data_IF_468180768247
#
_entry.id   IF_468180768247
#
_cell.length_a   1.000
_cell.length_b   1.000
_cell.length_c   1.000
_cell.angle_alpha   90.00
_cell.angle_beta   90.00
_cell.angle_gamma   90.00
#
_symmetry.space_group_name_H-M   'P 1'
#
loop_
_entity.id
_entity.type
_entity.pdbx_description
1 polymer ?
#
# COMPACT_ATOMS: atom_id res chain seq x y z
N UNK A 1 5.13 9.33 -7.18
CA UNK A 1 4.98 7.92 -6.57
C UNK A 1 4.89 7.48 -8.14
N UNK A 2 5.03 6.24 -8.04
CA UNK A 2 4.66 5.83 -9.99
C UNK A 2 4.10 3.60 -9.56
N UNK A 3 2.79 4.25 -10.09
CA UNK A 3 2.24 2.79 -10.26
C UNK A 3 1.59 2.38 -11.53
N UNK A 4 0.67 1.41 -10.98
CA UNK A 4 -0.29 0.50 -12.33
C UNK A 4 -1.55 1.00 -11.89
N UNK A 5 -2.74 0.73 -12.72
CA UNK A 5 -4.49 0.71 -12.13
C UNK A 5 -4.31 -0.42 -11.34
N UNK A 6 -3.57 -1.67 -11.24
CA UNK A 6 -2.99 -2.83 -10.23
C UNK A 6 -3.16 -2.11 -9.14
N UNK A 7 -2.16 -1.21 -8.58
CA UNK A 7 -1.77 -0.87 -7.47
C UNK A 7 -2.12 0.58 -7.12
N UNK A 8 -3.44 0.45 -7.44
CA UNK A 8 -4.24 1.94 -7.50
C UNK A 8 -4.81 2.25 -5.83
N UNK A 9 -5.38 0.99 -5.39
CA UNK A 9 -6.06 1.06 -4.00
C UNK A 9 -4.79 1.53 -3.26
N UNK A 10 -4.22 0.60 -3.11
CA UNK A 10 -2.83 0.64 -2.03
C UNK A 10 -2.12 2.25 -2.15
N UNK A 11 -2.06 2.95 -3.59
CA UNK A 11 -1.52 4.08 -3.85
C UNK A 11 -2.86 5.29 -3.20
N UNK A 12 -3.74 4.78 -3.48
CA UNK A 12 -4.35 5.62 -2.55
C UNK A 12 -4.32 5.87 -1.11
N UNK A 13 -4.31 4.72 -0.27
CA UNK A 13 -3.88 4.61 0.95
C UNK A 13 -2.77 5.64 1.28
N UNK A 14 -2.08 5.32 0.66
CA UNK A 14 0.07 5.65 1.18
C UNK A 14 -0.62 7.19 0.92
N UNK A 15 -1.28 7.55 -0.01
CA UNK A 15 -1.44 9.28 -0.24
C UNK A 15 -1.71 9.71 0.83
N UNK A 16 -3.60 9.16 1.07
CA UNK A 16 -4.23 9.47 1.87
C UNK A 16 -3.85 9.86 3.55
N UNK A 17 -2.89 8.70 4.18
CA UNK A 17 -1.90 8.60 5.24
C UNK A 17 -0.99 9.67 4.79
N UNK A 18 -0.20 9.90 4.05
CA UNK A 18 0.72 11.33 3.52
C UNK A 18 0.13 12.58 3.79
N UNK A 19 -1.26 12.51 3.19
CA UNK A 19 -1.77 13.81 3.27
C UNK A 19 -2.55 14.02 4.59
N UNK A 20 -3.05 13.24 5.49
CA UNK A 20 -3.37 13.39 6.78
C UNK A 20 -1.98 13.86 7.69
N UNK A 21 -1.29 13.13 7.54
CA UNK A 21 0.31 13.15 8.80
C UNK A 21 1.09 14.45 8.17
N UNK A 22 0.90 14.79 7.18
CA UNK A 22 1.38 16.61 7.03
C UNK A 22 0.59 17.11 6.47
N UNK A 23 -0.21 17.50 7.89
CA UNK A 23 -1.33 18.70 7.54
C UNK A 23 -0.87 19.81 7.39
N UNK A 24 0.15 20.47 7.90
CA UNK A 24 1.11 21.43 7.43
C UNK A 24 1.20 22.18 6.85
N UNK A 25 1.89 20.95 5.74
CA UNK A 25 2.57 21.36 4.67
C UNK A 25 1.00 21.22 3.25
N UNK A 26 2.12 22.28 1.98
CA UNK A 26 1.51 21.94 0.95
C UNK A 26 1.99 20.79 0.11
N UNK A 27 1.10 20.00 -0.02
CA UNK A 27 1.31 19.18 -1.12
C UNK A 27 1.89 18.83 -2.10
N UNK A 28 2.01 18.82 -3.30
CA UNK A 28 2.47 18.45 -4.63
C UNK A 28 2.36 16.83 -4.40
N UNK A 29 1.31 16.08 -5.28
CA UNK A 29 0.99 14.29 -5.45
C UNK A 29 1.56 14.94 -7.16
N UNK A 30 2.88 13.66 -7.42
CA UNK A 30 2.99 13.75 -8.82
C UNK A 30 2.80 12.09 -8.98
N UNK A 31 1.99 11.76 -10.04
CA UNK A 31 1.88 9.85 -10.01
C UNK A 31 2.10 10.06 -11.61
N UNK A 32 3.18 9.20 -11.49
CA UNK A 32 4.00 9.02 -13.16
C UNK A 32 2.90 7.27 -13.07
N UNK A 33 2.50 6.89 -14.28
CA UNK A 33 1.56 5.70 -14.69
C UNK A 33 2.24 5.43 -16.10
N UNK A 34 1.64 3.76 -16.53
CA UNK A 34 1.01 3.40 -17.76
C UNK A 34 -0.28 3.58 -18.03
N UNK A 35 -0.76 3.06 -17.33
CA UNK A 35 -2.22 2.24 -17.80
C UNK A 35 -3.51 2.54 -16.76
N UNK A 36 -3.10 3.41 -15.47
CA UNK A 36 -4.26 4.15 -14.57
C UNK A 36 -5.31 4.62 -15.00
N UNK A 37 -6.53 4.00 -14.84
CA UNK A 37 -7.70 4.42 -16.03
C UNK A 37 -8.39 5.77 -15.50
N UNK A 38 -8.84 6.66 -16.58
CA UNK A 38 -9.17 8.01 -15.91
C UNK A 38 -10.53 7.96 -15.00
N UNK A 39 -10.77 6.56 -14.72
CA UNK A 39 -12.04 6.29 -13.51
C UNK A 39 -11.14 6.14 -12.50
N UNK A 40 -10.22 5.33 -12.50
CA UNK A 40 -9.03 5.69 -11.19
C UNK A 40 -8.57 6.55 -10.59
N UNK A 41 -8.26 7.56 -11.96
CA UNK A 41 -7.52 9.16 -11.65
C UNK A 41 -8.60 9.56 -11.08
N UNK A 42 -9.83 9.92 -11.48
CA UNK A 42 -10.78 10.82 -10.56
C UNK A 42 -11.04 10.66 -9.89
N UNK A 43 -11.08 9.15 -9.24
CA UNK A 43 -11.39 8.49 -7.83
C UNK A 43 -10.11 9.05 -6.81
N UNK A 44 -9.31 8.84 -7.49
CA UNK A 44 -7.79 9.20 -6.52
C UNK A 44 -7.86 10.72 -6.24
N UNK A 45 -8.05 11.80 -7.07
CA UNK A 45 -8.54 13.31 -7.16
C UNK A 45 -9.09 13.64 -6.35
N UNK A 46 -10.20 12.40 -5.70
CA UNK A 46 -11.19 13.01 -4.17
C UNK A 46 -10.47 13.18 -3.14
N UNK A 47 -8.90 12.70 -3.32
CA UNK A 47 -8.09 12.87 -1.84
C UNK A 47 -7.46 14.53 -2.11
N UNK A 48 -7.68 15.33 -3.20
CA UNK A 48 -7.81 16.66 -3.01
C UNK A 48 -8.99 17.43 -1.91
N UNK A 49 -10.11 16.76 -2.00
CA UNK A 49 -10.85 16.85 -0.77
C UNK A 49 -11.11 17.42 0.20
N UNK A 50 -9.95 16.62 0.72
CA UNK A 50 -9.37 16.59 2.18
C UNK A 50 -8.89 17.97 2.77
N UNK A 51 -8.45 18.49 1.91
CA UNK A 51 -7.76 20.20 2.45
C UNK A 51 -7.27 20.88 1.25
N UNK A 52 -7.36 22.24 1.21
CA UNK A 52 -7.34 22.69 -0.20
C UNK A 52 -5.40 22.66 -0.73
N UNK A 53 -5.04 22.41 0.07
CA UNK A 53 -3.29 22.89 -0.59
C UNK A 53 -2.63 21.42 -1.09
N UNK A 54 -3.35 20.43 -1.28
CA UNK A 54 -3.10 19.21 -1.86
C UNK A 54 -3.74 19.12 -3.75
N UNK A 55 -2.57 18.98 -4.25
CA UNK A 55 -2.67 18.93 -5.73
C UNK A 55 -2.42 17.69 -5.95
N UNK A 56 -3.26 16.89 -6.97
CA UNK A 56 -3.13 15.48 -7.39
C UNK A 56 -2.40 15.58 -9.48
N UNK A 57 -1.72 15.00 -9.77
CA UNK A 57 -1.06 15.24 -10.92
C UNK A 57 -0.62 13.87 -11.18
N UNK A 58 -1.43 13.15 -12.78
CA UNK A 58 -0.96 12.29 -13.22
C UNK A 58 -0.27 12.75 -14.40
N UNK A 59 0.73 11.87 -14.99
CA UNK A 59 2.13 11.39 -15.91
C UNK A 59 1.90 10.18 -16.31
N UNK A 60 1.23 10.35 -17.42
CA UNK A 60 1.47 9.19 -18.14
C UNK A 60 2.69 8.74 -19.14
N UNK A 61 3.37 7.78 -19.17
CA UNK A 61 4.30 7.46 -19.57
C UNK A 61 4.53 6.46 -20.64
N UNK A 62 4.68 6.47 -21.87
CA UNK A 62 4.78 6.02 -23.23
C UNK A 62 5.59 3.81 -22.55
N UNK A 63 5.53 3.17 -22.30
CA UNK A 63 6.48 1.44 -22.49
C UNK A 63 7.21 1.46 -23.51
N UNK A 64 7.13 2.09 -24.85
CA UNK A 64 7.93 1.99 -25.41
C UNK A 64 9.76 2.29 -25.32
N UNK A 65 9.56 3.35 -24.25
CA UNK A 65 10.99 3.38 -23.95
C UNK A 65 11.76 2.47 -23.34
N UNK A 66 10.99 1.10 -23.09
CA UNK A 66 11.62 -0.13 -22.17
C UNK A 66 11.91 -1.08 -23.27
N UNK A 67 11.25 -0.53 -24.50
CA UNK A 67 11.44 -2.02 -25.56
C UNK A 67 12.67 -2.66 -25.77
N UNK A 68 13.73 -1.65 -25.18
CA UNK A 68 14.84 -2.69 -25.30
C UNK A 68 15.92 -2.99 -23.83
N UNK A 69 14.92 -2.65 -23.05
CA UNK A 69 15.07 -3.02 -21.67
C UNK A 69 14.99 -4.62 -21.12
N UNK A 70 15.99 -5.52 -21.28
CA UNK A 70 15.79 -6.68 -20.63
C UNK A 70 14.90 -6.97 -19.35
N UNK A 71 13.44 -6.89 -19.15
CA UNK A 71 13.25 -6.78 -18.10
C UNK A 71 12.57 -8.23 -17.49
N UNK A 72 13.64 -9.01 -17.03
CA UNK A 72 13.86 -10.74 -16.81
C UNK A 72 13.47 -10.96 -15.60
N UNK A 73 13.16 -10.38 -14.36
CA UNK A 73 12.95 -10.72 -13.41
C UNK A 73 11.08 -10.66 -13.12
N UNK A 74 10.84 -11.75 -12.78
CA UNK A 74 9.01 -11.51 -12.59
C UNK A 74 8.98 -11.06 -11.70
N UNK A 75 9.88 -10.66 -10.84
CA UNK A 75 9.64 -10.18 -9.10
C UNK A 75 9.32 -8.67 -8.95
N UNK A 76 9.86 -7.84 -10.07
CA UNK A 76 9.84 -6.59 -10.00
C UNK A 76 9.20 -6.35 -10.96
N UNK A 77 7.96 -4.61 -11.03
CA UNK A 77 7.55 -4.31 -11.71
C UNK A 77 7.75 -3.25 -12.78
N UNK A 78 7.11 -3.14 -13.96
CA UNK A 78 7.58 -2.24 -14.95
C UNK A 78 7.75 -0.44 -14.00
N UNK A 79 6.58 -0.08 -13.34
CA UNK A 79 6.51 0.98 -12.22
C UNK A 79 7.62 1.38 -11.60
N UNK A 80 8.56 -0.07 -11.04
CA UNK A 80 9.63 0.78 -10.46
C UNK A 80 10.68 1.21 -11.13
N UNK A 81 10.90 1.11 -12.47
CA UNK A 81 11.29 2.77 -13.03
C UNK A 81 11.34 3.98 -13.61
N UNK A 82 9.72 4.14 -13.42
CA UNK A 82 9.26 5.29 -13.52
C UNK A 82 9.45 6.34 -12.63
N UNK A 83 10.19 6.08 -11.66
CA UNK A 83 9.75 7.07 -10.56
C UNK A 83 11.46 7.70 -11.23
N UNK A 84 12.52 7.30 -11.89
CA UNK A 84 13.88 7.81 -12.51
C UNK A 84 13.86 8.54 -13.86
N UNK A 85 12.24 8.95 -14.58
CA UNK A 85 12.00 10.02 -15.48
C UNK A 85 11.23 11.07 -14.42
N UNK A 86 11.49 11.43 -12.42
CA UNK A 86 11.19 12.35 -12.17
C UNK A 86 11.73 13.49 -12.77
N UNK A 87 13.28 13.59 -13.27
CA UNK A 87 14.25 14.45 -13.42
C UNK A 87 13.99 15.71 -14.88
N UNK A 88 12.84 14.42 -15.41
CA UNK A 88 12.73 14.58 -17.19
C UNK A 88 10.96 15.10 -16.98
N UNK A 89 10.70 14.82 -16.19
CA UNK A 89 9.19 14.76 -16.25
C UNK A 89 8.75 16.49 -15.21
N UNK A 90 8.97 16.51 -14.23
CA UNK A 90 9.08 17.26 -13.11
C UNK A 90 10.18 18.88 -13.52
N UNK A 91 9.91 18.99 -14.06
CA UNK A 91 10.90 20.32 -14.72
C UNK A 91 11.00 21.72 -14.05
N UNK A 92 9.76 22.14 -13.26
CA UNK A 92 10.11 22.92 -12.24
C UNK A 92 9.72 22.40 -11.23
N UNK A 93 10.46 21.31 -10.80
CA UNK A 93 10.51 21.01 -9.26
C UNK A 93 11.89 20.19 -8.99
N UNK A 94 12.59 21.09 -7.80
CA UNK A 94 13.69 20.96 -7.47
C UNK A 94 14.67 19.73 -6.42
N UNK A 95 12.99 19.35 -6.12
CA UNK A 95 13.52 18.48 -5.08
C UNK A 95 11.84 17.57 -5.11
N UNK A 96 12.06 16.16 -5.12
CA UNK A 96 10.77 15.39 -4.47
C UNK A 96 11.24 13.96 -3.91
N UNK A 97 10.32 14.01 -2.59
CA UNK A 97 10.58 12.62 -2.22
C UNK A 97 9.36 11.46 -3.00
N UNK A 98 10.19 10.59 -3.10
CA UNK A 98 9.36 9.91 -3.67
C UNK A 98 9.35 8.33 -2.96
N UNK A 99 8.23 7.56 -3.24
CA UNK A 99 7.53 6.56 -1.97
C UNK A 99 7.08 5.62 -3.03
N UNK A 100 7.19 4.78 -2.90
CA UNK A 100 6.10 3.17 -3.03
C UNK A 100 4.91 3.20 -2.78
N UNK A 101 4.06 2.49 -3.85
CA UNK A 101 2.28 2.74 -3.56
C UNK A 101 2.27 1.90 -2.48
N UNK A 102 3.24 0.79 -1.65
CA UNK A 102 2.89 0.33 -0.79
C UNK A 102 3.64 0.79 0.54
N UNK A 103 3.55 1.98 0.92
CA UNK A 103 3.76 2.53 1.94
C UNK A 103 2.85 3.20 2.82
N UNK A 104 3.09 3.45 4.61
CA UNK A 104 2.04 3.84 5.27
C UNK A 104 3.06 5.08 5.89
N UNK A 105 2.60 6.28 5.70
CA UNK A 105 3.06 7.61 6.30
C UNK A 105 2.33 7.28 7.80
N UNK A 106 2.63 7.74 8.83
CA UNK A 106 2.52 8.11 9.83
C UNK A 106 2.75 8.99 10.72
N UNK A 107 3.57 9.57 10.21
CA UNK A 107 4.40 10.61 10.87
C UNK A 107 4.55 11.88 9.93
N UNK A 108 5.04 13.28 10.71
CA UNK A 108 5.12 14.38 9.38
C UNK A 108 6.28 13.84 9.21
N UNK A 109 6.31 14.21 7.53
CA UNK A 109 7.86 13.94 6.90
C UNK A 109 8.17 15.46 6.65
N UNK A 110 7.69 16.67 7.25
CA UNK A 110 8.23 17.52 6.81
C UNK A 110 9.92 18.07 7.22
N UNK A 111 10.42 17.69 8.33
CA UNK A 111 11.98 16.91 8.42
C UNK A 111 12.58 16.32 7.21
N UNK A 112 12.29 15.14 7.26
CA UNK A 112 12.73 14.62 6.19
C UNK A 112 12.98 15.36 4.55
N UNK A 113 11.64 15.81 4.32
CA UNK A 113 11.78 16.75 2.96
C UNK A 113 12.91 17.78 3.10
N UNK A 114 12.87 18.36 4.36
CA UNK A 114 14.14 19.80 4.29
C UNK A 114 15.22 19.59 4.75
N UNK A 115 15.70 18.24 5.03
CA UNK A 115 17.05 17.66 5.11
C UNK A 115 17.84 18.62 3.98
N UNK A 116 19.36 18.77 4.73
CA UNK A 116 20.45 18.84 3.81
C UNK A 116 21.52 17.93 3.11
N UNK A 117 20.96 17.44 1.84
CA UNK A 117 21.40 16.66 1.01
C UNK A 117 23.23 16.41 0.74
N UNK A 118 23.76 18.04 1.18
CA UNK A 118 25.14 18.24 0.83
C UNK A 118 25.49 17.75 -0.69
N UNK A 119 26.50 17.16 -0.56
CA UNK A 119 26.45 17.18 -2.38
C UNK A 119 26.07 15.60 -3.00
N UNK A 120 25.08 14.95 -2.14
CA UNK A 120 24.46 14.00 -2.52
C UNK A 120 23.53 14.34 -3.94
N UNK A 121 23.19 12.77 -4.53
CA UNK A 121 21.78 12.98 -5.98
C UNK A 121 20.50 12.62 -4.87
N UNK A 122 20.67 11.81 -4.26
CA UNK A 122 19.83 10.76 -3.63
C UNK A 122 19.81 11.04 -2.39
N UNK A 123 18.85 10.77 -1.39
CA UNK A 123 18.79 10.18 0.48
C UNK A 123 17.64 9.15 0.06
N UNK A 124 18.48 8.05 0.85
CA UNK A 124 17.59 6.44 0.63
C UNK A 124 18.33 6.19 2.31
N UNK A 125 17.42 4.64 3.05
CA UNK A 125 17.38 4.12 4.19
C UNK A 125 18.14 2.75 3.20
N UNK A 126 19.21 2.20 4.36
CA UNK A 126 19.87 0.75 4.32
C UNK A 126 18.31 0.30 3.84
N UNK A 127 19.10 -0.64 3.25
CA UNK A 127 18.38 -1.93 2.94
C UNK A 127 18.86 -3.13 3.87
N UNK A 128 18.52 -2.81 5.02
CA UNK A 128 18.95 -3.99 6.38
C UNK A 128 18.89 -5.19 6.45
N UNK A 129 18.22 -6.12 5.07
CA UNK A 129 18.45 -7.51 4.63
C UNK A 129 18.91 -7.92 3.46
N UNK A 130 19.53 -6.91 2.86
CA UNK A 130 20.75 -7.01 2.01
C UNK A 130 21.74 -6.71 2.81
N UNK A 131 21.63 -6.27 3.58
CA UNK A 131 22.97 -5.90 4.59
C UNK A 131 23.39 -6.92 5.56
N UNK A 132 22.69 -7.34 6.46
CA UNK A 132 22.57 -8.60 7.19
C UNK A 132 23.37 -10.03 6.90
N UNK A 133 22.16 -10.60 5.71
CA UNK A 133 22.61 -12.05 5.00
C UNK A 133 23.52 -11.82 4.53
N UNK A 134 24.42 -10.53 3.77
CA UNK A 134 25.49 -10.34 2.99
C UNK A 134 25.08 -11.17 1.47
N UNK A 135 23.74 -11.09 0.78
CA UNK A 135 23.12 -11.58 -0.38
C UNK A 135 22.82 -10.40 -1.15
N UNK A 136 24.45 -10.40 -1.44
CA UNK A 136 24.44 -9.15 -2.39
C UNK A 136 24.63 -9.38 -3.41
N UNK A 137 23.97 -9.09 -4.70
CA UNK A 137 23.75 -8.76 -5.86
C UNK A 137 25.45 -8.59 -6.67
N UNK A 138 25.79 -7.56 -6.40
CA UNK A 138 27.48 -6.78 -6.95
C UNK A 138 28.56 -7.37 -5.63
N UNK A 139 28.08 -7.87 -4.94
CA UNK A 139 29.35 -8.44 -4.44
C UNK A 139 29.27 -10.01 -4.52
N UNK A 140 28.45 -10.83 -4.46
CA UNK A 140 28.43 -12.09 -5.46
C UNK A 140 28.73 -12.18 -6.52
N UNK A 141 28.89 -11.14 -7.15
CA UNK A 141 28.85 -10.96 -8.92
C UNK A 141 30.82 -10.33 -8.95
N UNK A 142 30.92 -9.69 -7.54
CA UNK A 142 32.44 -8.77 -7.38
C UNK A 142 32.62 -7.90 -8.54
N UNK A 143 31.46 -7.40 -8.81
CA UNK A 143 31.45 -5.76 -9.50
C UNK A 143 30.70 -4.91 -8.81
N UNK A 144 31.62 -4.02 -8.51
CA UNK A 144 31.49 -2.13 -7.81
C UNK A 144 30.82 -2.17 -6.49
N UNK A 145 31.06 -3.00 -6.22
CA UNK A 145 30.29 -3.18 -4.34
C UNK A 145 31.94 -3.77 -3.68
N UNK A 146 31.83 -3.46 -2.44
CA UNK A 146 32.68 -3.86 -1.53
C UNK A 146 32.12 -4.41 -0.55
N UNK A 147 32.79 -5.16 0.44
CA UNK A 147 32.32 -5.88 1.96
C UNK A 147 31.80 -4.18 2.98
N UNK A 148 32.77 -3.60 2.44
CA UNK A 148 32.04 -2.13 3.36
C UNK A 148 31.32 -0.80 3.02
N UNK A 149 30.81 -0.99 1.85
CA UNK A 149 29.43 -0.23 0.78
C UNK A 149 28.07 -0.53 1.45
N UNK A 150 27.45 0.74 1.78
CA UNK A 150 25.81 0.24 2.28
C UNK A 150 25.02 0.08 0.55
N UNK A 151 24.58 -1.00 1.01
CA UNK A 151 23.31 -1.02 0.19
C UNK A 151 21.64 -0.08 0.29
N UNK A 152 20.85 0.56 0.03
CA UNK A 152 20.21 1.31 0.23
C UNK A 152 18.75 0.18 -0.68
N UNK A 153 17.79 0.90 0.24
CA UNK A 153 16.27 0.31 -0.54
C UNK A 153 15.40 1.91 -1.26
N UNK A 154 14.84 1.56 -2.31
CA UNK A 154 14.73 2.03 -3.50
C UNK A 154 13.29 2.62 -3.42
N UNK A 155 12.54 2.04 -2.14
CA UNK A 155 11.15 2.28 -2.05
C UNK A 155 10.68 3.69 -1.82
N UNK A 156 11.92 4.62 -0.87
CA UNK A 156 11.75 5.80 -0.41
C UNK A 156 12.77 6.57 -0.81
N UNK A 157 12.83 7.49 -2.05
CA UNK A 157 13.97 8.06 -2.09
C UNK A 157 13.84 9.88 -1.74
N UNK A 158 14.62 10.33 -1.70
CA UNK A 158 14.55 11.72 -1.42
C UNK A 158 15.68 12.30 -2.57
N UNK A 159 15.00 12.93 -3.71
CA UNK A 159 15.89 12.99 -5.18
C UNK A 159 16.14 14.48 -4.86
N UNK A 160 17.33 15.14 -5.58
CA UNK A 160 17.61 16.64 -6.15
C UNK A 160 17.79 16.17 -7.32
N UNK A 161 16.36 16.91 -7.85
CA UNK A 161 16.19 16.84 -9.21
C UNK A 161 16.91 17.91 -10.06
N UNK A 162 17.37 18.84 -9.75
CA UNK A 162 18.32 19.89 -10.34
C UNK A 162 19.92 19.31 -10.46
N UNK A 163 20.54 18.85 -9.40
CA UNK A 163 21.24 17.71 -9.59
C UNK A 163 21.51 16.66 -10.34
N UNK A 164 20.29 16.11 -10.46
CA UNK A 164 20.16 14.96 -11.33
C UNK A 164 19.77 15.00 -13.15
N UNK A 165 19.18 16.42 -13.21
CA UNK A 165 19.14 16.98 -14.64
C UNK A 165 20.78 17.49 -15.07
N UNK A 166 21.81 18.03 -13.92
CA UNK A 166 22.62 19.04 -14.68
C UNK A 166 23.66 17.88 -14.66
N UNK A 167 24.18 17.24 -13.91
CA UNK A 167 25.22 16.47 -13.79
C UNK A 167 25.79 15.08 -14.40
N UNK A 168 24.72 14.77 -15.77
CA UNK A 168 24.72 13.83 -16.59
C UNK A 168 24.54 12.41 -16.00
N UNK A 169 24.09 12.09 -14.94
CA UNK A 169 24.03 11.30 -14.06
C UNK A 169 23.13 10.05 -14.59
N UNK A 170 22.06 11.03 -14.70
CA UNK A 170 20.75 9.22 -15.48
C UNK A 170 21.08 9.16 -16.24
N UNK A 171 21.89 9.54 -17.65
CA UNK A 171 22.50 9.09 -19.06
C UNK A 171 23.22 7.61 -18.32
N UNK A 172 23.98 7.82 -17.36
CA UNK A 172 25.06 6.66 -16.68
C UNK A 172 24.16 5.88 -16.29
N UNK A 173 22.86 5.90 -15.90
CA UNK A 173 21.64 5.12 -14.88
C UNK A 173 21.37 4.68 -16.06
N UNK A 174 20.28 4.98 -16.82
CA UNK A 174 19.50 4.47 -18.27
C UNK A 174 20.64 3.76 -18.93
N UNK A 175 22.17 3.79 -19.45
CA UNK A 175 22.93 3.63 -20.20
C UNK A 175 23.20 2.00 -19.10
N UNK A 176 23.30 2.22 -17.46
CA UNK A 176 23.48 0.90 -16.67
C UNK A 176 22.51 -0.23 -16.86
N UNK A 177 20.79 0.60 -17.19
CA UNK A 177 19.85 0.17 -17.06
C UNK A 177 19.85 -1.15 -18.88
N UNK A 178 20.09 -0.51 -19.44
CA UNK A 178 20.40 -1.16 -21.32
C UNK A 178 21.01 -2.27 -21.15
N UNK A 179 22.03 -2.18 -20.25
CA UNK A 179 23.81 -2.92 -20.31
C UNK A 179 23.60 -3.72 -19.30
N UNK A 180 22.06 -3.61 -18.18
CA UNK A 180 22.28 -4.55 -17.13
C UNK A 180 22.70 -6.22 -16.97
N UNK A 181 22.97 -6.66 -18.17
CA UNK A 181 23.27 -8.31 -18.18
C UNK A 181 24.95 -8.36 -18.03
N UNK A 182 25.66 -7.49 -19.00
CA UNK A 182 26.88 -7.08 -18.93
C UNK A 182 27.46 -6.56 -17.95
N UNK A 183 26.55 -5.86 -17.01
CA UNK A 183 27.26 -5.42 -15.75
C UNK A 183 26.79 -6.10 -14.62
N UNK A 184 26.21 -6.69 -14.58
CA UNK A 184 25.66 -7.74 -13.01
C UNK A 184 25.38 -8.86 -14.08
N UNK A 185 25.73 -10.25 -13.84
CA UNK A 185 24.80 -11.77 -14.30
C UNK A 185 23.37 -11.65 -13.85
N UNK A 186 22.92 -12.28 -14.46
CA UNK A 186 21.19 -12.51 -14.67
C UNK A 186 20.57 -12.75 -13.29
N UNK A 187 21.62 -13.89 -12.67
CA UNK A 187 21.05 -14.69 -11.42
C UNK A 187 22.12 -13.67 -9.87
N UNK A 188 22.35 -12.79 -10.46
CA UNK A 188 22.62 -11.80 -8.94
C UNK A 188 22.12 -10.61 -9.45
N UNK A 189 21.15 -10.08 -9.99
CA UNK A 189 20.39 -8.67 -10.27
C UNK A 189 19.08 -9.29 -9.62
N UNK A 190 19.09 -9.52 -8.67
CA UNK A 190 17.72 -9.74 -8.29
C UNK A 190 16.65 -8.44 -7.89
N UNK A 191 16.96 -7.47 -7.15
CA UNK A 191 16.23 -6.33 -7.04
C UNK A 191 16.35 -5.70 -8.10
N UNK A 192 16.73 -5.61 -9.25
CA UNK A 192 16.34 -4.90 -10.69
C UNK A 192 16.62 -3.26 -10.33
N UNK A 193 16.22 -2.18 -10.18
CA UNK A 193 16.19 -0.54 -10.51
C UNK A 193 17.14 -0.43 -9.20
N UNK A 194 16.54 -1.25 -8.30
CA UNK A 194 17.83 -0.81 -6.70
C UNK A 194 18.71 -1.11 -6.99
N UNK A 195 19.03 -2.20 -7.91
CA UNK A 195 20.62 -2.50 -7.85
C UNK A 195 21.35 -1.62 -8.80
N UNK A 196 20.68 -1.62 -9.50
CA UNK A 196 21.48 0.09 -10.90
C UNK A 196 21.30 1.21 -9.83
N UNK A 197 20.24 1.65 -9.25
CA UNK A 197 20.26 3.02 -8.22
C UNK A 197 21.92 3.12 -7.03
N UNK A 198 21.99 1.61 -6.72
CA UNK A 198 22.86 1.69 -5.56
C UNK A 198 24.34 1.97 -6.48
N UNK A 199 24.37 0.87 -7.63
CA UNK A 199 25.58 0.97 -8.30
C UNK A 199 25.65 2.48 -8.96
N UNK A 200 25.01 2.72 -9.56
CA UNK A 200 24.79 4.27 -10.27
C UNK A 200 25.35 5.81 -9.65
N UNK A 201 24.53 5.51 -8.38
CA UNK A 201 24.33 6.81 -7.58
C UNK A 201 25.57 6.25 -6.56
N UNK A 202 26.86 5.37 -6.18
CA UNK A 202 27.56 4.33 -4.94
C UNK A 202 28.31 6.00 -4.36
N UNK A 203 28.51 6.11 -3.54
CA UNK A 203 29.21 7.44 -2.65
C UNK A 203 28.28 8.50 -2.68
N UNK A 204 27.24 8.75 -3.36
CA UNK A 204 26.37 9.97 -3.44
C UNK A 204 25.12 9.69 -3.02
N UNK A 205 24.90 8.94 -2.30
CA UNK A 205 23.35 8.19 -1.21
C UNK A 205 23.46 8.94 -0.12
N UNK A 206 23.13 10.11 0.69
CA UNK A 206 22.79 10.40 1.93
C UNK A 206 21.93 9.09 2.52
N UNK A 207 22.36 8.60 3.67
CA UNK A 207 21.93 7.55 4.77
C UNK A 207 20.62 8.61 5.07
N UNK A 208 19.59 8.00 5.38
CA UNK A 208 18.20 8.74 6.13
C UNK A 208 18.37 7.82 7.76
N UNK A 209 17.51 8.52 8.30
CA UNK A 209 17.13 7.27 9.68
C UNK A 209 16.27 6.22 8.92
N UNK A 210 16.61 5.10 9.78
CA UNK A 210 15.56 3.41 9.40
C UNK A 210 14.06 4.28 9.46
N UNK A 211 13.41 4.94 10.23
CA UNK A 211 12.45 5.19 10.84
C UNK A 211 11.45 5.54 9.38
N UNK A 212 12.35 6.27 8.32
CA UNK A 212 11.69 6.99 7.28
C UNK A 212 11.75 6.25 6.23
N UNK A 213 12.23 4.40 6.37
CA UNK A 213 11.66 3.08 5.49
C UNK A 213 12.13 1.90 6.25
N UNK A 214 10.58 1.88 6.74
CA UNK A 214 10.49 1.10 7.96
C UNK A 214 9.84 0.12 7.62
N UNK A 215 10.75 -1.35 6.80
CA UNK A 215 9.96 -2.47 6.23
C UNK A 215 9.46 -3.48 7.25
N UNK A 216 8.73 -4.05 7.34
CA UNK A 216 7.91 -5.02 8.21
C UNK A 216 8.31 -5.76 8.38
N UNK A 217 9.12 -6.38 7.44
CA UNK A 217 10.08 -8.34 7.43
C UNK A 217 10.89 -7.89 7.99
N UNK A 218 12.02 -6.67 8.15
CA UNK A 218 13.09 -6.45 8.75
C UNK A 218 12.63 -6.49 10.47
N UNK A 219 11.19 -5.97 10.81
CA UNK A 219 11.19 -5.82 12.24
C UNK A 219 11.43 -6.65 12.83
N UNK A 220 10.92 -8.00 12.86
CA UNK A 220 11.49 -8.97 13.59
C UNK A 220 13.24 -9.30 13.90
N UNK A 221 14.04 -8.60 13.17
CA UNK A 221 15.05 -8.27 13.29
C UNK A 221 15.90 -7.14 13.77
N UNK A 222 15.15 -6.31 14.07
CA UNK A 222 15.11 -4.64 14.01
C UNK A 222 14.15 -4.04 14.48
N UNK A 223 13.36 -4.14 15.91
CA UNK A 223 12.96 -3.41 16.38
C UNK A 223 12.74 -1.80 16.42
N UNK A 224 11.65 -0.94 15.43
CA UNK A 224 11.79 0.14 15.06
C UNK A 224 10.87 0.97 15.84
N UNK A 225 10.70 1.31 16.93
CA UNK A 225 9.67 2.01 18.15
C UNK A 225 8.78 2.80 17.77
N UNK A 226 9.57 4.12 16.62
CA UNK A 226 8.61 5.20 16.15
C UNK A 226 9.41 5.22 14.40
N UNK A 227 8.28 4.64 13.79
CA UNK A 227 8.20 4.49 12.08
C UNK A 227 7.49 5.84 12.06
N UNK A 228 8.34 6.56 11.25
CA UNK A 228 7.21 7.80 10.51
C UNK A 228 6.84 6.65 8.76
N UNK A 229 7.56 6.56 8.17
CA UNK A 229 6.56 5.02 7.49
C UNK A 229 6.95 4.10 7.25
N UNK A 230 6.20 2.99 7.09
CA UNK A 230 5.73 1.67 7.21
C UNK A 230 5.61 1.44 5.86
N UNK A 231 6.72 0.07 5.65
CA UNK A 231 6.97 -0.07 4.04
C UNK A 231 6.81 -1.59 3.64
N UNK A 232 5.54 -1.76 3.10
CA UNK A 232 5.27 -3.19 2.65
C UNK A 232 5.45 -4.12 1.84
N UNK A 233 7.05 -3.96 1.79
CA UNK A 233 7.52 -4.51 0.57
C UNK A 233 7.71 -5.91 0.32
N UNK A 234 8.01 -6.47 -0.96
CA UNK A 234 7.66 -7.70 -1.32
C UNK A 234 6.54 -8.48 -1.00
N UNK A 235 6.38 -9.97 -0.55
CA UNK A 235 5.61 -10.72 0.01
C UNK A 235 4.53 -9.76 1.05
N UNK A 236 4.97 -9.48 1.92
CA UNK A 236 4.21 -9.08 3.44
C UNK A 236 3.50 -7.87 3.03
N UNK A 237 2.73 -8.13 2.30
CA UNK A 237 1.43 -6.98 2.20
C UNK A 237 0.18 -6.53 3.49
N UNK A 238 -0.18 -5.59 3.75
CA UNK A 238 -1.21 -5.33 4.79
C UNK A 238 -2.18 -6.27 5.12
N UNK A 239 -2.82 -7.32 3.86
CA UNK A 239 -3.63 -8.09 3.47
C UNK A 239 -2.86 -9.51 3.35
N UNK A 240 -1.70 -9.97 3.65
CA UNK A 240 -1.24 -10.97 3.32
C UNK A 240 -0.34 -11.26 4.80
N UNK A 241 -0.02 -10.58 5.58
CA UNK A 241 0.54 -10.19 6.66
C UNK A 241 0.05 -12.01 7.90
N UNK A 242 0.48 -12.68 7.70
CA UNK A 242 0.12 -14.20 8.66
C UNK A 242 1.16 -14.41 10.31
N UNK A 243 1.79 -13.73 10.24
CA UNK A 243 2.69 -13.71 11.70
C UNK A 243 2.03 -12.23 13.01
N UNK A 244 2.00 -12.96 13.74
CA UNK A 244 1.38 -11.73 15.36
C UNK A 244 2.45 -10.75 15.00
N UNK A 245 3.70 -10.78 14.27
CA UNK A 245 4.17 -9.37 15.19
C UNK A 245 3.80 -8.17 13.91
N UNK A 246 3.72 -8.38 12.69
CA UNK A 246 3.46 -8.05 11.48
C UNK A 246 1.98 -7.57 11.29
N UNK A 247 1.59 -8.45 11.87
CA UNK A 247 -0.39 -8.17 12.18
C UNK A 247 -0.92 -6.94 12.83
N UNK A 248 0.49 -6.44 13.71
CA UNK A 248 0.06 -4.98 14.48
C UNK A 248 -0.34 -3.74 13.35
N UNK A 249 1.10 -4.02 12.56
CA UNK A 249 1.19 -3.12 11.55
C UNK A 249 0.22 -3.42 10.24
N UNK A 250 -0.75 -4.37 10.26
CA UNK A 250 -1.44 -4.77 9.20
C UNK A 250 -2.64 -3.72 9.62
N UNK A 251 -3.01 -3.78 11.14
CA UNK A 251 -4.07 -3.48 11.55
C UNK A 251 -3.39 -1.51 11.90
N UNK A 252 -3.05 -1.04 11.60
CA UNK A 252 -2.53 0.27 11.57
C UNK A 252 -3.11 0.50 10.10
N UNK A 253 -2.67 -0.77 9.48
CA UNK A 253 -2.89 -0.14 7.50
C UNK A 253 -4.36 -0.01 7.94
N UNK A 254 -5.13 -1.01 8.16
CA UNK A 254 -6.89 -0.87 8.00
C UNK A 254 -7.49 0.25 8.42
N UNK A 255 -6.86 0.83 9.78
CA UNK A 255 -7.28 1.65 9.74
C UNK A 255 -7.22 2.99 8.80
N UNK A 256 -6.60 3.31 8.56
CA UNK A 256 -5.94 4.89 7.26
C UNK A 256 -6.75 3.50 6.03
N UNK A 257 -6.69 2.53 5.61
CA UNK A 257 -8.06 1.96 4.58
C UNK A 257 -9.35 2.15 4.35
N UNK A 258 -9.71 1.95 5.54
CA UNK A 258 -11.18 2.32 6.46
C UNK A 258 -11.32 4.05 5.57
N UNK A 259 -10.85 4.92 6.24
CA UNK A 259 -10.73 6.54 6.17
C UNK A 259 -10.79 6.99 4.65
N UNK A 260 -9.51 5.99 4.54
CA UNK A 260 -9.53 6.38 2.54
C UNK A 260 -10.46 6.15 1.98
N UNK A 261 -10.53 4.68 2.09
CA UNK A 261 -12.75 4.48 1.24
C UNK A 261 -13.41 5.52 1.51
N UNK A 262 -13.73 5.77 3.08
CA UNK A 262 -15.07 6.55 3.26
C UNK A 262 -14.73 7.92 2.48
N UNK A 263 -13.50 8.67 2.53
CA UNK A 263 -13.06 9.92 1.30
C UNK A 263 -13.55 9.61 -0.28
N UNK A 264 -12.96 8.37 -0.59
CA UNK A 264 -13.43 8.00 -1.84
C UNK A 264 -14.42 7.57 -1.94
N UNK A 265 -15.62 7.42 -1.16
CA UNK A 265 -16.99 7.15 -0.98
C UNK A 265 -16.98 5.59 -1.88
N UNK A 266 -16.33 4.94 -0.83
CA UNK A 266 -15.84 3.06 -1.58
C UNK A 266 -16.48 2.50 -0.36
N UNK A 267 -17.13 1.37 -0.18
CA UNK A 267 -17.15 0.36 0.94
C UNK A 267 -15.95 -0.15 0.94
N UNK A 268 -15.45 0.09 2.19
CA UNK A 268 -14.30 -0.76 2.66
C UNK A 268 -14.52 -1.97 3.31
N UNK A 269 -16.03 -2.40 3.33
CA UNK A 269 -16.49 -3.73 3.93
C UNK A 269 -15.92 -4.66 2.98
N UNK A 270 -16.13 -5.04 1.65
CA UNK A 270 -15.68 -5.60 0.98
C UNK A 270 -14.21 -6.28 1.42
N UNK A 271 -13.08 -5.67 1.62
CA UNK A 271 -11.55 -5.92 1.55
C UNK A 271 -11.83 -6.40 3.45
N UNK A 272 -12.30 -5.75 4.02
CA UNK A 272 -12.71 -6.31 5.35
C UNK A 272 -13.46 -7.51 5.57
N UNK A 273 -14.14 -8.07 5.13
CA UNK A 273 -14.69 -9.11 4.87
C UNK A 273 -13.86 -10.37 4.28
N UNK A 274 -12.73 -9.95 3.38
CA UNK A 274 -11.81 -10.79 2.61
C UNK A 274 -11.01 -10.92 3.49
N UNK A 275 -10.09 -10.11 4.57
CA UNK A 275 -9.34 -10.20 5.36
C UNK A 275 -9.64 -11.14 6.48
N UNK A 276 -10.96 -10.60 7.18
CA UNK A 276 -12.12 -11.66 7.82
C UNK A 276 -11.42 -12.90 7.41
N UNK A 277 -12.01 -13.21 6.03
CA UNK A 277 -11.77 -14.62 5.86
C UNK A 277 -11.19 -15.39 5.67
N UNK A 278 -9.67 -14.95 5.51
CA UNK A 278 -8.27 -14.82 5.37
C UNK A 278 -7.42 -15.35 6.74
N UNK A 279 -8.27 -14.49 7.85
CA UNK A 279 -7.48 -14.91 8.89
C UNK A 279 -8.59 -15.58 9.87
N UNK A 280 -9.63 -16.55 9.20
CA UNK A 280 -10.32 -18.03 9.66
C UNK A 280 -11.59 -17.27 10.66
N UNK A 281 -11.68 -15.86 10.46
CA UNK A 281 -12.82 -15.06 11.32
C UNK A 281 -13.86 -14.88 10.31
N UNK A 282 -14.61 -15.51 9.53
CA UNK A 282 -15.80 -16.21 9.84
C UNK A 282 -16.51 -15.83 10.41
N UNK A 283 -17.73 -14.78 10.53
CA UNK A 283 -19.03 -15.04 11.66
C UNK A 283 -19.69 -15.10 10.48
N UNK A 284 -20.50 -15.99 10.11
CA UNK A 284 -21.80 -15.61 9.81
C UNK A 284 -23.03 -15.24 10.23
N UNK A 285 -22.59 -14.24 10.79
CA UNK A 285 -23.51 -14.07 11.87
C UNK A 285 -23.48 -12.33 12.24
N UNK A 286 -24.31 -11.47 12.25
CA UNK A 286 -24.41 -10.13 12.07
C UNK A 286 -24.37 -9.59 13.64
N UNK A 287 -24.47 -10.49 14.67
CA UNK A 287 -24.33 -10.69 16.05
C UNK A 287 -22.14 -10.48 16.41
N UNK A 288 -22.12 -11.14 15.35
CA UNK A 288 -20.08 -10.98 15.82
C UNK A 288 -19.18 -9.96 14.95
N UNK A 289 -20.02 -9.59 14.12
CA UNK A 289 -19.59 -8.20 13.02
C UNK A 289 -19.99 -6.98 14.13
N UNK A 290 -21.07 -7.10 14.82
CA UNK A 290 -21.24 -6.56 16.01
C UNK A 290 -20.22 -6.11 17.06
N UNK A 291 -19.93 -7.50 17.59
CA UNK A 291 -19.19 -7.14 18.63
C UNK A 291 -17.09 -7.55 18.14
N UNK A 292 -17.11 -7.66 17.04
CA UNK A 292 -15.73 -7.15 16.45
C UNK A 292 -15.99 -5.45 16.28
N UNK A 293 -17.11 -4.97 15.84
CA UNK A 293 -17.04 -3.38 15.79
C UNK A 293 -17.01 -3.02 16.66
N UNK A 294 -17.97 -3.47 17.96
CA UNK A 294 -17.97 -2.64 19.42
C UNK A 294 -16.17 -3.03 20.07
N UNK A 295 -15.37 -4.09 19.83
CA UNK A 295 -14.35 -4.55 20.10
C UNK A 295 -13.23 -3.21 19.77
N UNK A 296 -13.55 -2.95 18.34
CA UNK A 296 -12.66 -1.80 17.25
C UNK A 296 -13.23 -0.52 18.12
N UNK A 297 -14.27 -0.07 18.00
CA UNK A 297 -14.77 0.71 19.04
C UNK A 297 -14.63 1.61 20.13
N UNK A 298 -14.49 0.25 20.94
CA UNK A 298 -13.49 1.14 22.17
C UNK A 298 -12.50 1.80 21.97
N UNK A 299 -11.69 1.38 21.16
CA UNK A 299 -10.37 2.31 20.23
C UNK A 299 -10.00 3.24 20.44
N UNK A 300 -11.48 4.16 19.23
CA UNK A 300 -11.43 5.69 19.43
C UNK A 300 -12.26 6.33 17.89
N UNK A 301 -13.58 6.44 17.81
CA UNK A 301 -13.94 7.95 16.62
C UNK A 301 -15.34 7.95 17.21
N UNK A 302 -15.65 8.99 16.77
CA UNK A 302 -17.34 9.10 16.66
C UNK A 302 -18.06 8.70 15.65
N UNK A 303 -17.03 8.61 14.95
CA UNK A 303 -17.44 7.99 13.61
C UNK A 303 -17.99 6.92 13.03
N UNK A 304 -16.90 6.06 13.93
CA UNK A 304 -17.54 4.47 14.33
C UNK A 304 -18.51 4.39 14.93
N UNK A 305 -18.77 4.99 15.90
CA UNK A 305 -20.33 4.96 16.84
C UNK A 305 -21.46 5.11 16.18
N UNK A 306 -21.39 6.49 15.12
CA UNK A 306 -22.42 6.78 14.06
C UNK A 306 -22.74 5.32 13.13
N UNK A 307 -21.75 4.71 12.49
CA UNK A 307 -21.96 3.48 11.85
C UNK A 307 -22.38 2.16 12.86
N UNK A 308 -21.53 1.96 14.27
CA UNK A 308 -22.18 1.23 14.61
C UNK A 308 -23.50 1.25 15.41
N UNK A 309 -24.26 2.82 15.30
CA UNK A 309 -25.82 2.88 15.15
C UNK A 309 -26.91 2.37 14.25
N UNK A 310 -26.31 2.81 12.92
CA UNK A 310 -26.69 1.97 12.06
C UNK A 310 -26.70 0.57 11.92
N UNK A 311 -26.00 0.16 11.78
CA UNK A 311 -25.37 -1.37 11.83
C UNK A 311 -26.68 -2.03 13.12
N UNK A 312 -26.55 -1.94 14.42
CA UNK A 312 -27.88 -2.00 15.45
C UNK A 312 -29.32 -1.83 14.53
N UNK A 313 -29.59 -0.80 14.63
CA UNK A 313 -30.78 -0.29 13.83
C UNK A 313 -30.91 -1.34 12.91
N UNK A 314 -30.12 -2.02 11.48
CA UNK A 314 -30.28 -2.65 10.81
C UNK A 314 -30.28 -4.19 11.10
N UNK A 315 -29.71 -4.41 12.09
CA UNK A 315 -30.08 -5.93 12.37
C UNK A 315 -31.08 -6.02 13.62
N UNK A 316 -31.65 -4.73 14.06
CA UNK A 316 -32.88 -4.89 15.16
C UNK A 316 -34.12 -5.03 13.86
N UNK A 317 -34.13 -4.26 12.86
CA UNK A 317 -35.20 -5.01 11.38
C UNK A 317 -35.27 -6.30 10.88
N UNK A 318 -34.00 -6.34 10.54
CA UNK A 318 -33.81 -8.40 10.49
C UNK A 318 -34.13 -9.03 11.46
N UNK A 319 -33.96 -8.91 13.12
CA UNK A 319 -34.35 -9.90 13.73
C UNK A 319 -36.09 -9.82 14.24
N UNK A 320 -36.51 -8.38 13.59
CA UNK A 320 -38.16 -8.52 13.92
C UNK A 320 -38.66 -9.15 12.49
N UNK A 321 -37.98 -8.85 11.49
CA UNK A 321 -38.56 -9.75 9.98
C UNK A 321 -38.14 -11.18 10.46
N UNK A 322 -37.02 -11.57 10.90
CA UNK A 322 -36.90 -13.16 11.22
C UNK A 322 -38.35 -13.56 11.99
N UNK A 323 -38.26 -12.69 12.99
CA UNK A 323 -39.31 -13.48 14.05
C UNK A 323 -40.57 -13.05 13.71
N UNK A 324 -41.07 -12.50 12.91
CA UNK A 324 -42.32 -12.29 11.48
C UNK A 324 -42.61 -13.28 10.93
N UNK A 325 -41.47 -14.36 10.23
CA UNK A 325 -41.30 -15.05 9.40
C UNK A 325 -41.02 -16.58 9.60
N UNK A 326 -40.53 -16.62 11.86
CA UNK A 326 -40.87 -17.70 12.47
C UNK A 326 -42.55 -18.05 12.95
N UNK A 327 -42.84 -16.62 12.91
CA UNK A 327 -44.46 -16.62 13.68
C UNK A 327 -45.07 -17.38 12.17
N UNK A 328 -45.07 -16.85 10.95
CA UNK A 328 -45.56 -17.36 10.11
C UNK A 328 -45.49 -18.93 9.82
N UNK A 329 -43.94 -19.31 10.07
CA UNK A 329 -43.89 -20.75 9.89
C UNK A 329 -44.66 -21.79 10.91
N UNK A 330 -44.74 -20.77 12.38
CA UNK A 330 -45.38 -21.69 13.19
C UNK A 330 -47.14 -21.74 13.36
N UNK A 331 -47.47 -20.87 12.08
CA UNK A 331 -49.12 -20.54 12.27
C UNK A 331 -48.89 -21.63 10.76
N UNK A 332 -47.99 -22.04 9.82
CA UNK A 332 -48.11 -23.05 8.89
C UNK A 332 -47.96 -24.14 9.51
N UNK A 333 -47.11 -24.24 10.13
CA UNK A 333 -47.14 -25.84 11.21
C UNK A 333 -48.23 -26.06 11.80
N UNK A 334 -49.24 -25.51 12.25
CA UNK A 334 -50.08 -25.20 12.85
C UNK A 334 -51.42 -25.57 13.07
N UNK A 335 -52.13 -24.69 11.62
CA UNK A 335 -53.34 -25.52 11.24
C UNK A 335 -53.79 -26.30 10.31
N UNK A 336 -54.96 -27.16 10.70
CA UNK A 336 -55.36 -27.94 10.23
C UNK A 336 -55.83 -28.41 8.92
N UNK A 337 -55.61 -27.31 8.28
CA UNK A 337 -56.49 -27.61 7.07
C UNK A 337 -55.52 -27.25 5.76
N UNK A 338 -54.50 -27.91 5.67
CA UNK A 338 -53.80 -28.07 4.68
C UNK A 338 -53.29 -29.74 3.95
N UNK A 339 -54.03 -30.02 3.48
CA UNK A 339 -54.35 -31.75 2.52
C UNK A 339 -53.64 -31.37 1.71
N UNK A 340 -52.26 -31.71 0.62
CA UNK A 340 -51.82 -32.71 -0.36
C UNK A 340 -51.51 -31.64 -1.01
N UNK A 341 -50.12 -30.98 -2.45
CA UNK A 341 -49.20 -31.82 -2.95
C UNK A 341 -47.74 -31.05 -2.52
N UNK A 342 -46.46 -32.16 -1.85
CA UNK A 342 -45.13 -31.47 -1.90
C UNK A 342 -44.96 -30.17 -2.39
N UNK A 343 -43.58 -29.47 -1.67
CA UNK A 343 -42.49 -30.06 -0.97
C UNK A 343 -42.65 -29.49 0.40
N UNK A 344 -42.52 -30.61 1.47
CA UNK A 344 -41.95 -30.12 3.07
C UNK A 344 -40.41 -29.97 2.85
N UNK A 345 -39.56 -29.76 1.50
CA UNK A 345 -38.33 -29.51 1.49
C UNK A 345 -38.19 -27.78 2.08
N UNK A 346 -38.77 -26.91 2.15
CA UNK A 346 -38.60 -26.20 1.71
C UNK A 346 -39.23 -25.32 3.39
N UNK A 347 -39.08 -26.11 4.82
CA UNK A 347 -39.30 -25.27 5.71
C UNK A 347 -38.01 -25.50 6.63
N UNK A 348 -37.73 -26.94 6.16
CA UNK A 348 -36.08 -27.12 6.87
C UNK A 348 -34.92 -26.22 5.92
N UNK A 349 -35.27 -25.95 5.15
CA UNK A 349 -34.04 -25.04 4.06
C UNK A 349 -34.36 -23.74 4.81
N UNK A 350 -35.47 -23.37 4.86
CA UNK A 350 -36.05 -21.81 5.00
C UNK A 350 -35.36 -21.31 6.16
N UNK A 351 -35.59 -22.05 7.52
CA UNK A 351 -35.08 -22.22 8.77
C UNK A 351 -33.59 -22.20 8.99
N UNK A 352 -32.91 -22.90 7.60
CA UNK A 352 -31.64 -22.85 7.65
C UNK A 352 -31.04 -21.66 7.19
N UNK A 353 -31.82 -20.99 5.86
CA UNK A 353 -31.56 -19.80 5.04
C UNK A 353 -31.72 -18.47 6.01
N UNK A 354 -32.30 -18.76 7.10
CA UNK A 354 -33.01 -17.59 8.30
C UNK A 354 -32.16 -17.66 9.64
N UNK A 355 -30.99 -18.10 9.39
CA UNK A 355 -30.36 -18.77 10.38
C UNK A 355 -28.50 -18.18 10.21
N UNK A 356 -28.59 -18.04 8.08
CA UNK A 356 -27.57 -17.95 7.68
C UNK A 356 -27.72 -16.50 6.72
#
# INVERSE_FOLDING_TARGET
MASDNNGVEMLAVTLYSTIKNNIKDNINIFIIHTDISATNQKEVCKLESIRKNINIKFYKIDNSFFSDVELTNQTVSMPAYYRYFAPDILKNEDRVLYMDFDMLCIDSLSHLYNIDMQDNYIAAVEDYYVSSTGDYPGFKAGIRFNSTDVYYNSGLLLMDLNKLRTSGIMDVFWRNIRNKTKIIPKKYNIFADQTITNITFKNKILQLDYRYNAVVSVFKYRHLDNPAIIHFSGRDKPFTCYDDFSAKYSDIYYDYYVECMSVLGRDASKLLKNAMRKLGLETNNAVDNLKISQKLAKDKSNHVQELLKQLEEEKKIKEEKIKELEDHIYIMENSKSWKITKPIRNIKELKTKIKK
#
